data_IF_084945929130
#
_entry.id   IF_084945929130
#
_cell.length_a   1.000
_cell.length_b   1.000
_cell.length_c   1.000
_cell.angle_alpha   90.00
_cell.angle_beta   90.00
_cell.angle_gamma   90.00
#
_symmetry.space_group_name_H-M   'P 1'
#
loop_
_entity.id
_entity.type
_entity.pdbx_description
1 polymer ?
#
# COMPACT_ATOMS: atom_id res chain seq x y z
N UNK A 1 -2.47 75.41 -27.11
CA UNK A 1 -3.01 74.36 -27.54
C UNK A 1 -3.35 73.41 -26.24
N UNK A 2 -5.05 72.87 -26.43
CA UNK A 2 -6.29 72.44 -25.59
C UNK A 2 -5.72 71.15 -24.73
N UNK A 3 -5.95 71.60 -23.48
CA UNK A 3 -7.18 70.85 -22.49
C UNK A 3 -7.38 70.12 -22.01
N UNK A 4 -7.06 69.74 -20.84
CA UNK A 4 -7.91 69.02 -19.49
C UNK A 4 -8.49 67.13 -19.64
N UNK A 5 -8.60 66.57 -18.91
CA UNK A 5 -8.68 66.93 -17.27
C UNK A 5 -8.82 65.19 -16.67
N UNK A 6 -9.11 65.81 -15.41
CA UNK A 6 -9.17 64.22 -14.32
C UNK A 6 -10.23 63.20 -14.42
N UNK A 7 -10.33 61.86 -14.41
CA UNK A 7 -10.43 61.50 -12.91
C UNK A 7 -10.40 60.12 -12.18
N UNK A 8 -9.81 59.20 -11.48
CA UNK A 8 -10.22 58.26 -11.25
C UNK A 8 -11.85 57.77 -10.07
N UNK A 9 -11.85 56.91 -9.70
CA UNK A 9 -12.28 55.28 -9.20
C UNK A 9 -13.59 55.01 -9.53
N UNK A 10 -13.72 53.03 -9.57
CA UNK A 10 -14.56 52.59 -8.40
C UNK A 10 -15.53 51.79 -9.62
N UNK A 11 -15.61 50.17 -9.13
CA UNK A 11 -16.83 49.72 -9.26
C UNK A 11 -16.01 48.01 -9.56
N UNK A 12 -16.77 47.51 -8.12
CA UNK A 12 -17.61 46.74 -7.93
C UNK A 12 -18.57 45.84 -8.61
N UNK A 13 -18.59 44.34 -8.28
CA UNK A 13 -19.88 43.68 -8.48
C UNK A 13 -20.00 42.98 -9.53
N UNK A 14 -19.19 41.81 -10.25
CA UNK A 14 -20.23 40.91 -11.07
C UNK A 14 -20.70 39.67 -10.26
N UNK A 15 -22.37 39.82 -10.68
CA UNK A 15 -23.21 38.89 -10.99
C UNK A 15 -23.70 37.77 -10.50
N UNK A 16 -24.85 38.22 -10.04
CA UNK A 16 -25.86 36.90 -9.72
C UNK A 16 -26.98 36.83 -10.76
N UNK A 17 -27.15 35.53 -10.65
CA UNK A 17 -28.21 35.00 -11.70
C UNK A 17 -28.17 34.38 -12.43
N UNK A 18 -28.54 33.03 -13.21
CA UNK A 18 -30.19 32.33 -12.66
C UNK A 18 -30.25 31.28 -12.96
N UNK A 19 -30.64 29.79 -11.95
CA UNK A 19 -31.01 28.50 -11.83
C UNK A 19 -32.32 29.00 -12.50
N UNK A 20 -32.76 27.83 -12.49
CA UNK A 20 -34.39 27.28 -13.10
C UNK A 20 -34.94 26.49 -14.85
N UNK A 21 -35.26 25.28 -14.87
CA UNK A 21 -35.97 24.35 -14.12
C UNK A 21 -35.38 22.94 -14.05
N UNK A 22 -36.04 22.06 -13.58
CA UNK A 22 -36.95 21.90 -12.39
C UNK A 22 -37.18 21.24 -11.90
N UNK A 23 -37.86 21.49 -10.72
CA UNK A 23 -38.52 20.01 -9.75
C UNK A 23 -39.85 20.33 -9.21
N UNK A 24 -40.57 18.86 -9.65
CA UNK A 24 -41.64 18.67 -9.12
C UNK A 24 -41.76 18.25 -7.70
N UNK A 25 -41.97 19.09 -6.70
CA UNK A 25 -42.83 19.09 -5.37
C UNK A 25 -44.57 18.76 -5.47
N UNK A 26 -44.78 17.87 -4.94
CA UNK A 26 -46.05 17.53 -4.53
C UNK A 26 -45.92 17.68 -2.87
N UNK A 27 -46.94 18.48 -1.71
CA UNK A 27 -47.05 18.63 -0.74
C UNK A 27 -48.46 18.24 -0.44
N UNK A 28 -48.76 17.57 0.44
CA UNK A 28 -49.72 17.88 1.13
C UNK A 28 -49.85 17.43 2.59
N UNK A 29 -50.85 18.18 3.40
CA UNK A 29 -50.40 19.26 4.65
C UNK A 29 -50.98 18.25 6.19
N UNK A 30 -50.16 18.62 7.05
CA UNK A 30 -50.75 18.23 8.62
C UNK A 30 -52.39 18.52 8.67
N UNK A 31 -52.94 17.82 9.70
CA UNK A 31 -53.58 18.18 10.95
C UNK A 31 -53.29 17.26 11.94
N UNK A 32 -53.46 17.51 13.53
CA UNK A 32 -53.27 16.66 14.67
C UNK A 32 -54.53 16.86 15.19
N UNK A 33 -54.76 15.26 15.40
CA UNK A 33 -55.58 15.87 17.08
C UNK A 33 -55.63 14.32 17.71
N UNK A 34 -56.06 14.41 18.70
CA UNK A 34 -55.65 13.60 20.08
C UNK A 34 -56.33 12.30 20.69
N UNK A 35 -55.79 11.76 21.48
CA UNK A 35 -55.99 10.62 22.90
C UNK A 35 -57.79 10.33 22.45
N UNK A 36 -58.11 8.81 21.86
CA UNK A 36 -58.08 7.82 23.25
C UNK A 36 -58.42 6.26 23.33
N UNK A 37 -57.96 5.70 23.86
CA UNK A 37 -58.64 4.40 24.25
C UNK A 37 -59.52 3.30 23.66
N UNK A 38 -59.04 2.24 23.05
CA UNK A 38 -59.97 1.06 23.30
C UNK A 38 -58.90 -0.12 22.87
N UNK A 39 -58.41 -1.29 22.87
CA UNK A 39 -58.62 -2.58 22.73
C UNK A 39 -59.71 -3.22 22.74
N UNK A 40 -60.36 -4.22 22.69
CA UNK A 40 -59.46 -5.80 21.89
C UNK A 40 -60.30 -6.47 20.48
N UNK A 41 -59.71 -7.61 19.75
CA UNK A 41 -59.66 -8.89 20.31
C UNK A 41 -59.14 -9.71 19.24
N UNK A 42 -58.51 -10.76 19.46
CA UNK A 42 -58.56 -12.40 18.93
C UNK A 42 -59.80 -12.54 17.93
N UNK A 43 -59.24 -13.85 16.79
CA UNK A 43 -58.94 -14.70 16.59
C UNK A 43 -58.52 -14.77 15.20
N UNK A 44 -57.19 -15.86 15.08
CA UNK A 44 -57.04 -17.45 14.59
C UNK A 44 -57.86 -18.02 13.79
N UNK A 45 -57.31 -18.74 12.48
CA UNK A 45 -57.64 -20.30 12.25
C UNK A 45 -56.15 -19.85 11.04
N UNK A 46 -55.67 -21.46 11.05
CA UNK A 46 -54.78 -21.85 10.05
C UNK A 46 -55.49 -22.81 8.68
N UNK A 47 -54.36 -22.66 8.15
CA UNK A 47 -53.70 -24.12 7.58
C UNK A 47 -52.75 -23.66 5.97
N UNK A 48 -51.81 -24.34 6.15
CA UNK A 48 -50.73 -25.00 5.62
C UNK A 48 -50.96 -24.89 3.55
N UNK A 49 -49.65 -24.17 3.28
CA UNK A 49 -48.98 -24.97 2.38
C UNK A 49 -47.01 -24.61 1.87
N UNK A 50 -46.19 -25.35 2.12
CA UNK A 50 -45.02 -24.96 1.38
C UNK A 50 -44.53 -24.67 0.36
N UNK A 51 -43.53 -23.80 0.33
CA UNK A 51 -42.20 -24.10 -0.22
C UNK A 51 -40.76 -23.12 0.53
N UNK A 52 -39.77 -24.27 0.33
CA UNK A 52 -38.81 -23.96 0.85
C UNK A 52 -37.81 -23.13 -0.25
N UNK A 53 -36.74 -22.38 -0.04
CA UNK A 53 -35.63 -22.15 -0.69
C UNK A 53 -34.74 -21.42 -0.25
N UNK A 54 -33.92 -21.79 0.86
CA UNK A 54 -32.45 -21.01 1.52
C UNK A 54 -31.57 -20.59 0.15
N UNK A 55 -31.26 -19.45 -0.12
CA UNK A 55 -30.34 -18.47 -0.75
C UNK A 55 -28.80 -18.32 0.59
N UNK A 56 -27.94 -19.25 1.04
CA UNK A 56 -27.02 -18.97 1.42
C UNK A 56 -25.40 -19.09 0.08
N UNK A 57 -24.64 -17.86 0.01
CA UNK A 57 -23.72 -17.60 -0.95
C UNK A 57 -22.52 -19.04 -1.14
N UNK A 58 -22.91 -19.62 -1.76
CA UNK A 58 -21.83 -21.48 -2.28
C UNK A 58 -20.23 -20.63 -2.34
N UNK A 59 -19.45 -21.27 -1.44
CA UNK A 59 -18.57 -21.35 -1.61
C UNK A 59 -18.11 -22.42 -1.71
N UNK A 60 -16.48 -22.88 -2.79
CA UNK A 60 -16.00 -23.73 -3.26
C UNK A 60 -15.38 -24.28 -4.85
N UNK A 61 -14.82 -24.38 -5.49
CA UNK A 61 -14.21 -26.01 -5.81
C UNK A 61 -12.53 -25.89 -6.06
N UNK A 62 -12.22 -26.61 -5.12
CA UNK A 62 -10.81 -27.26 -5.68
C UNK A 62 -10.09 -28.32 -4.32
N UNK A 63 -11.06 -29.32 -4.75
CA UNK A 63 -10.42 -30.38 -4.01
C UNK A 63 -10.53 -31.33 -5.11
N UNK A 64 -9.20 -32.29 -5.20
CA UNK A 64 -8.73 -33.30 -5.66
C UNK A 64 -7.20 -33.61 -6.32
N UNK A 65 -6.23 -33.95 -5.75
CA UNK A 65 -6.36 -35.33 -5.65
C UNK A 65 -4.93 -35.71 -4.50
N UNK A 66 -5.05 -36.53 -3.94
CA UNK A 66 -4.36 -36.98 -2.43
C UNK A 66 -3.60 -38.52 -3.27
N UNK A 67 -2.27 -38.47 -3.66
CA UNK A 67 -1.65 -40.32 -3.89
C UNK A 67 -1.00 -40.02 -2.84
N UNK A 68 -1.28 -41.04 -1.76
CA UNK A 68 -0.24 -41.61 -0.90
C UNK A 68 1.15 -41.89 -1.24
N UNK A 69 2.11 -41.41 -0.43
CA UNK A 69 3.61 -41.60 -0.45
C UNK A 69 3.87 -43.33 0.00
N UNK A 70 4.17 -44.90 -0.21
CA UNK A 70 4.67 -46.06 -0.24
C UNK A 70 5.75 -45.07 1.46
N UNK A 71 5.73 -45.47 2.29
CA UNK A 71 6.88 -45.62 3.56
C UNK A 71 7.93 -46.53 2.56
N UNK A 72 9.17 -45.87 3.05
CA UNK A 72 10.75 -46.25 2.24
C UNK A 72 11.49 -45.65 3.75
N UNK A 73 11.67 -47.06 4.67
CA UNK A 73 13.16 -46.08 5.80
C UNK A 73 14.02 -46.22 4.82
N UNK A 74 14.71 -45.15 5.28
CA UNK A 74 16.16 -45.11 4.68
C UNK A 74 16.60 -44.27 6.35
N UNK A 75 17.35 -45.15 6.78
CA UNK A 75 18.48 -44.88 8.05
C UNK A 75 19.00 -44.05 7.20
N UNK A 76 19.74 -43.10 7.16
CA UNK A 76 21.24 -41.54 7.07
C UNK A 76 21.10 -40.99 8.14
N UNK A 77 22.27 -41.40 8.98
CA UNK A 77 23.57 -40.81 9.82
C UNK A 77 24.22 -40.17 8.97
N UNK A 78 24.29 -38.62 8.55
CA UNK A 78 24.97 -37.64 8.04
C UNK A 78 24.93 -36.34 8.35
N UNK A 79 25.45 -35.63 9.39
CA UNK A 79 26.52 -34.40 9.33
C UNK A 79 25.43 -33.26 9.46
N UNK A 80 25.09 -32.75 11.18
CA UNK A 80 24.73 -31.17 11.31
C UNK A 80 25.27 -30.64 10.81
N UNK A 81 26.81 -30.38 10.37
CA UNK A 81 27.55 -29.46 10.55
C UNK A 81 27.50 -28.78 9.04
N UNK A 82 27.17 -29.49 8.01
CA UNK A 82 26.72 -28.99 6.73
C UNK A 82 25.74 -28.31 6.15
N UNK A 83 24.95 -28.34 7.24
CA UNK A 83 23.05 -28.07 6.88
C UNK A 83 23.48 -26.69 7.72
N UNK A 84 23.63 -26.39 8.72
CA UNK A 84 24.86 -25.29 9.79
C UNK A 84 25.25 -23.88 9.19
N UNK A 85 26.19 -24.65 7.95
CA UNK A 85 27.00 -23.25 7.45
C UNK A 85 26.79 -23.38 6.15
N UNK A 86 25.71 -24.05 4.97
CA UNK A 86 24.77 -23.53 3.99
C UNK A 86 23.95 -22.51 4.75
N UNK A 87 22.99 -22.91 5.67
CA UNK A 87 22.16 -22.19 6.03
C UNK A 87 22.25 -20.89 6.96
N UNK A 88 23.58 -20.57 7.63
CA UNK A 88 24.08 -19.31 7.48
C UNK A 88 24.53 -18.13 6.44
N UNK A 89 25.43 -18.90 5.34
CA UNK A 89 25.40 -18.30 4.48
C UNK A 89 24.24 -17.70 3.42
N UNK A 90 22.94 -18.77 3.34
CA UNK A 90 22.00 -18.02 2.82
C UNK A 90 21.77 -16.50 3.59
N UNK A 91 21.19 -17.06 5.34
CA UNK A 91 20.96 -15.78 5.65
C UNK A 91 21.95 -14.77 5.66
N UNK A 92 23.27 -14.78 5.30
CA UNK A 92 24.31 -14.11 5.46
C UNK A 92 23.72 -13.27 3.70
N UNK A 93 23.63 -13.59 2.89
CA UNK A 93 23.08 -13.34 1.40
C UNK A 93 21.93 -11.98 1.75
N UNK A 94 20.74 -13.50 2.67
CA UNK A 94 19.70 -12.17 2.50
C UNK A 94 19.60 -10.98 2.74
N UNK A 95 20.72 -10.74 3.87
CA UNK A 95 21.21 -9.71 5.02
C UNK A 95 21.72 -8.91 3.82
N UNK A 96 22.52 -9.24 3.15
CA UNK A 96 23.39 -8.61 2.24
C UNK A 96 22.41 -7.85 1.30
N UNK A 97 21.22 -8.85 0.70
CA UNK A 97 20.50 -8.20 -0.07
C UNK A 97 19.98 -7.00 0.42
N UNK A 98 19.02 -7.05 1.62
CA UNK A 98 18.15 -6.21 2.40
C UNK A 98 19.68 -4.79 3.02
N UNK A 99 20.19 -5.31 2.96
CA UNK A 99 21.65 -4.05 2.70
C UNK A 99 21.72 -3.02 1.37
N UNK A 100 21.69 -3.59 0.41
CA UNK A 100 21.80 -2.80 -1.11
C UNK A 100 21.14 -2.53 -1.24
N UNK A 101 19.14 -2.56 -0.78
CA UNK A 101 18.41 -1.76 -1.23
C UNK A 101 18.61 -0.69 -1.11
N UNK A 102 18.60 0.56 -2.18
CA UNK A 102 18.26 1.41 -1.97
C UNK A 102 17.35 3.09 -1.37
N UNK A 103 16.54 2.28 -0.94
CA UNK A 103 15.33 2.84 -0.60
C UNK A 103 15.39 2.75 1.25
N UNK A 104 15.50 1.81 1.40
CA UNK A 104 15.89 1.58 2.85
C UNK A 104 17.60 1.72 3.51
N UNK A 105 18.45 2.04 2.54
CA UNK A 105 19.60 2.60 2.93
C UNK A 105 19.41 4.41 3.24
N UNK A 106 18.64 4.88 1.91
CA UNK A 106 18.34 6.73 2.55
C UNK A 106 17.06 6.08 4.04
N UNK A 107 16.45 5.37 4.23
CA UNK A 107 15.89 5.66 5.31
C UNK A 107 16.79 5.44 6.78
N UNK A 108 17.65 4.54 6.50
CA UNK A 108 19.13 4.57 7.70
C UNK A 108 20.15 5.75 7.32
N UNK A 109 20.11 6.15 6.00
CA UNK A 109 21.29 7.43 6.71
C UNK A 109 19.81 8.88 6.90
N UNK A 110 18.75 8.79 6.73
CA UNK A 110 18.33 9.93 7.23
C UNK A 110 17.65 9.77 8.78
N UNK A 111 18.07 8.50 9.06
CA UNK A 111 18.14 8.53 10.63
C UNK A 111 19.69 8.76 11.34
N UNK A 112 20.16 8.20 10.82
CA UNK A 112 21.71 8.65 11.41
C UNK A 112 22.17 10.21 11.18
N UNK A 113 21.73 11.10 10.06
CA UNK A 113 21.67 12.20 9.89
C UNK A 113 20.67 13.04 10.85
N UNK A 114 19.62 12.53 10.99
CA UNK A 114 18.78 13.12 12.28
C UNK A 114 19.39 12.68 13.64
N UNK A 115 19.67 11.60 13.94
CA UNK A 115 20.32 11.64 15.12
C UNK A 115 21.38 12.29 15.83
N UNK A 116 22.10 12.30 14.99
CA UNK A 116 23.65 13.07 14.53
C UNK A 116 23.55 14.22 14.85
N UNK A 117 22.31 15.50 14.65
CA UNK A 117 21.98 16.43 14.65
C UNK A 117 21.19 16.45 15.86
N UNK A 118 20.80 15.80 16.20
CA UNK A 118 20.10 15.68 17.70
C UNK A 118 21.11 15.42 19.10
N UNK A 119 22.20 15.21 18.49
CA UNK A 119 23.42 14.91 19.47
C UNK A 119 23.42 13.80 19.98
N UNK A 120 22.63 12.56 19.41
CA UNK A 120 22.19 11.00 19.82
C UNK A 120 23.88 10.66 20.23
N UNK A 121 24.16 10.07 21.52
CA UNK A 121 25.27 8.70 21.03
C UNK A 121 25.35 7.67 20.17
N UNK A 122 24.38 7.31 20.05
CA UNK A 122 23.90 5.91 19.17
C UNK A 122 22.47 6.59 18.52
N UNK A 123 22.42 6.29 17.28
CA UNK A 123 21.63 5.76 16.59
C UNK A 123 20.37 4.87 16.69
N UNK A 124 18.89 5.24 16.72
CA UNK A 124 18.10 3.91 16.87
C UNK A 124 16.99 4.35 16.10
N UNK A 125 16.36 3.22 15.45
CA UNK A 125 14.94 3.47 15.38
C UNK A 125 13.55 2.92 16.18
N UNK A 126 14.65 2.28 17.09
CA UNK A 126 13.71 2.22 19.01
C UNK A 126 12.93 0.81 18.50
N UNK A 127 11.64 1.14 18.86
CA UNK A 127 10.65 0.48 18.94
C UNK A 127 9.81 0.35 17.20
N UNK A 128 10.17 -0.32 15.92
CA UNK A 128 9.16 -0.26 14.97
C UNK A 128 8.19 -0.93 14.39
N UNK A 129 7.44 -0.01 14.06
CA UNK A 129 6.00 -0.37 13.55
C UNK A 129 6.58 -0.71 11.93
N UNK A 130 6.39 -1.65 11.52
CA UNK A 130 6.11 -2.00 10.08
C UNK A 130 4.77 -2.13 9.54
N UNK A 131 3.77 -1.03 8.84
CA UNK A 131 2.64 -0.66 8.88
C UNK A 131 1.89 -1.60 7.58
N UNK A 132 2.56 -2.16 6.95
CA UNK A 132 2.27 -2.58 5.25
C UNK A 132 3.15 -3.82 5.41
N UNK A 133 3.53 -4.67 5.95
CA UNK A 133 4.48 -6.02 6.10
C UNK A 133 4.67 -6.87 5.25
N UNK A 134 5.52 -6.88 4.66
CA UNK A 134 6.07 -7.98 3.70
C UNK A 134 7.54 -8.57 3.94
N UNK A 135 7.49 -9.86 3.03
CA UNK A 135 9.04 -9.98 2.71
C UNK A 135 10.27 -9.04 3.04
N UNK A 136 10.15 -8.07 2.31
CA UNK A 136 11.20 -7.13 1.47
C UNK A 136 11.55 -6.12 3.32
N UNK A 137 10.78 -5.47 4.01
CA UNK A 137 10.47 -4.73 4.72
C UNK A 137 11.35 -5.80 6.02
N UNK A 138 10.57 -7.12 6.24
CA UNK A 138 11.10 -7.74 7.40
C UNK A 138 12.69 -8.42 7.01
N UNK A 139 13.06 -8.19 5.97
CA UNK A 139 14.58 -8.68 5.71
C UNK A 139 15.31 -7.53 5.80
N UNK A 140 14.86 -6.20 6.10
CA UNK A 140 15.52 -5.10 6.11
C UNK A 140 15.80 -5.20 8.08
N UNK A 141 14.88 -5.08 8.30
CA UNK A 141 14.63 -4.91 9.66
C UNK A 141 15.68 -6.00 10.24
N UNK A 142 15.21 -7.30 9.87
CA UNK A 142 16.34 -8.23 10.43
C UNK A 142 17.82 -8.15 9.93
N UNK A 143 18.34 -7.14 9.07
CA UNK A 143 19.62 -6.78 8.67
C UNK A 143 20.03 -5.88 10.03
N UNK A 144 18.77 -5.41 10.29
CA UNK A 144 19.14 -3.93 11.14
C UNK A 144 19.63 -4.71 12.46
N UNK A 145 18.60 -5.61 13.32
CA UNK A 145 18.64 -6.54 14.84
C UNK A 145 19.90 -7.22 14.58
N UNK A 146 20.30 -8.16 13.44
CA UNK A 146 21.42 -8.86 13.50
C UNK A 146 23.05 -8.29 12.57
N UNK A 147 22.94 -6.64 12.84
CA UNK A 147 24.14 -6.11 11.52
C UNK A 147 25.45 -6.49 13.31
N UNK A 148 26.31 -6.96 12.75
CA UNK A 148 27.38 -7.07 13.55
C UNK A 148 29.19 -6.70 12.38
N UNK A 149 28.11 -5.91 11.93
CA UNK A 149 29.61 -5.04 10.86
C UNK A 149 30.03 -4.05 11.47
N UNK A 150 31.30 -3.19 11.04
CA UNK A 150 32.09 -2.57 11.53
C UNK A 150 31.24 -1.20 10.36
N UNK A 151 30.17 -1.10 9.85
CA UNK A 151 29.51 0.09 9.25
C UNK A 151 28.28 0.41 10.74
N UNK A 152 28.45 1.73 10.58
CA UNK A 152 27.31 2.40 11.83
C UNK A 152 26.20 2.37 10.88
N UNK A 153 25.47 1.60 11.79
CA UNK A 153 23.61 1.63 11.28
C UNK A 153 22.62 1.73 12.61
N UNK A 154 22.03 1.91 12.38
CA UNK A 154 20.93 2.55 13.36
C UNK A 154 20.04 0.96 14.04
N UNK A 155 20.00 0.94 15.23
CA UNK A 155 19.76 -0.58 15.68
C UNK A 155 18.30 -0.67 15.80
N UNK A 156 17.40 -1.64 15.53
CA UNK A 156 15.93 -2.07 15.77
C UNK A 156 15.87 -2.87 17.46
N UNK A 157 15.30 -2.33 18.36
CA UNK A 157 14.93 -2.66 19.52
C UNK A 157 14.01 -3.95 19.70
N UNK A 158 13.34 -3.44 18.92
CA UNK A 158 11.54 -4.68 18.51
C UNK A 158 11.13 -3.98 17.68
N UNK A 159 9.95 -4.90 16.65
CA UNK A 159 9.07 -4.11 16.00
C UNK A 159 7.65 -5.04 16.18
N UNK A 160 7.17 -4.39 15.66
CA UNK A 160 5.38 -4.98 15.11
C UNK A 160 4.91 -4.76 14.07
N UNK A 161 4.97 -5.95 13.15
CA UNK A 161 4.83 -6.00 11.49
C UNK A 161 3.09 -6.45 11.46
N UNK A 162 2.51 -5.53 9.97
CA UNK A 162 1.29 -6.08 9.78
C UNK A 162 0.75 -6.08 8.55
N UNK A 163 0.12 -6.89 8.76
CA UNK A 163 -0.46 -7.65 7.04
C UNK A 163 -1.61 -8.05 6.74
N UNK A 164 -2.37 -7.78 5.76
CA UNK A 164 -3.67 -7.58 6.20
C UNK A 164 -4.57 -9.23 5.62
N UNK A 165 -3.29 -10.10 4.72
CA UNK A 165 -3.96 -11.00 3.99
C UNK A 165 -2.85 -12.53 5.33
N UNK A 166 -4.13 -13.26 5.55
CA UNK A 166 -3.43 -14.23 6.76
C UNK A 166 -2.19 -15.52 5.51
N UNK A 167 -2.48 -15.38 4.43
CA UNK A 167 -1.42 -15.93 3.69
C UNK A 167 -0.06 -15.23 3.38
N UNK A 168 -0.16 -14.15 3.69
CA UNK A 168 1.11 -12.96 3.80
C UNK A 168 1.81 -13.77 4.90
N UNK A 169 0.63 -13.50 5.62
CA UNK A 169 0.72 -13.59 7.53
C UNK A 169 2.27 -14.79 7.78
N UNK A 170 1.38 -15.92 7.61
CA UNK A 170 1.96 -17.36 7.20
C UNK A 170 3.18 -17.36 6.63
N UNK A 171 3.58 -16.35 5.22
CA UNK A 171 4.87 -16.21 5.02
C UNK A 171 5.68 -15.58 6.11
N UNK A 172 5.29 -14.46 5.95
CA UNK A 172 6.30 -13.37 7.09
C UNK A 172 6.23 -14.26 8.05
N UNK A 173 6.03 -15.05 8.50
CA UNK A 173 6.16 -15.66 9.83
C UNK A 173 7.30 -16.69 9.73
N UNK A 174 7.45 -17.37 8.65
CA UNK A 174 8.01 -18.28 8.42
C UNK A 174 9.45 -17.62 7.97
N UNK A 175 9.58 -16.40 7.34
CA UNK A 175 10.26 -15.95 7.54
C UNK A 175 11.13 -15.26 8.54
N UNK A 176 10.53 -14.79 9.45
CA UNK A 176 10.98 -14.49 10.86
C UNK A 176 11.64 -15.64 11.57
N UNK A 177 11.40 -16.70 11.30
CA UNK A 177 11.92 -17.73 11.95
C UNK A 177 13.17 -17.98 11.39
N UNK A 178 12.75 -17.79 9.82
CA UNK A 178 13.97 -18.37 9.05
C UNK A 178 15.38 -17.67 8.97
N UNK A 179 14.93 -16.09 9.22
CA UNK A 179 15.37 -14.95 9.81
C UNK A 179 16.12 -14.70 11.62
N UNK A 180 15.45 -15.79 12.22
CA UNK A 180 16.13 -15.72 13.86
C UNK A 180 15.42 -14.34 14.54
N UNK A 181 14.28 -13.99 13.76
CA UNK A 181 13.94 -12.57 14.34
C UNK A 181 12.64 -12.79 15.53
N UNK A 182 12.07 -13.72 15.17
CA UNK A 182 10.72 -14.75 15.95
C UNK A 182 10.82 -13.70 17.04
N UNK A 183 11.43 -13.89 17.85
CA UNK A 183 11.29 -13.26 19.80
C UNK A 183 11.96 -11.80 19.75
N UNK A 184 12.34 -11.36 18.77
CA UNK A 184 12.20 -9.32 18.33
C UNK A 184 11.08 -8.46 18.12
N UNK A 185 9.84 -9.50 17.84
CA UNK A 185 8.72 -8.49 17.67
C UNK A 185 7.24 -9.71 16.99
N UNK A 186 6.70 -9.00 16.88
CA UNK A 186 5.37 -9.56 16.71
C UNK A 186 4.78 -9.63 15.12
N UNK A 187 4.05 -10.63 14.73
CA UNK A 187 3.53 -10.28 13.36
C UNK A 187 1.91 -10.74 13.30
N UNK A 188 1.27 -9.16 13.44
CA UNK A 188 -0.16 -9.25 12.99
C UNK A 188 -0.93 -9.14 12.32
N UNK A 189 -2.07 -9.91 12.08
CA UNK A 189 -3.25 -9.84 11.07
C UNK A 189 -4.03 -8.21 11.56
N UNK A 190 -4.31 -7.55 10.11
CA UNK A 190 -5.36 -6.65 10.23
C UNK A 190 -5.38 -5.93 9.50
N UNK A 191 -6.44 -4.69 9.30
CA UNK A 191 -6.72 -3.66 8.25
C UNK A 191 -6.74 -2.54 9.08
N UNK A 192 -5.99 -1.56 8.65
CA UNK A 192 -6.01 -0.06 8.82
C UNK A 192 -7.83 0.75 9.19
N UNK A 193 -8.46 0.23 8.26
CA UNK A 193 -9.32 0.75 7.95
C UNK A 193 -10.72 0.15 8.96
N UNK A 194 -10.15 -0.54 9.64
CA UNK A 194 -11.10 -1.30 10.50
C UNK A 194 -11.54 -0.55 11.78
N UNK A 195 -12.77 -0.16 12.31
CA UNK A 195 -13.32 0.06 13.46
C UNK A 195 -12.86 -0.94 14.93
N UNK A 196 -13.36 -2.54 14.35
CA UNK A 196 -13.71 -2.93 15.51
C UNK A 196 -12.47 -3.98 16.30
N UNK A 197 -11.36 -3.65 15.11
CA UNK A 197 -10.54 -4.47 15.84
C UNK A 197 -9.10 -3.78 15.31
N UNK A 198 -9.42 -2.66 16.24
CA UNK A 198 -7.91 -1.24 16.59
C UNK A 198 -6.73 -1.82 16.72
N UNK A 199 -6.09 -1.83 15.83
CA UNK A 199 -4.33 -2.59 15.44
C UNK A 199 -3.53 -1.78 16.59
N UNK A 200 -2.85 -2.19 17.08
CA UNK A 200 -1.70 -1.88 17.90
C UNK A 200 -2.30 -0.43 19.18
N UNK A 201 -3.32 -1.09 19.99
CA UNK A 201 -4.11 -0.38 20.43
C UNK A 201 -3.73 -0.02 21.93
N UNK A 202 -3.17 1.09 22.53
CA UNK A 202 -2.22 1.37 23.46
C UNK A 202 -0.81 1.20 23.31
N UNK A 203 -0.39 1.02 21.68
CA UNK A 203 0.86 1.10 21.37
C UNK A 203 1.30 2.26 20.85
N UNK A 204 2.44 2.76 21.32
CA UNK A 204 3.41 3.79 20.03
C UNK A 204 4.90 3.54 19.90
N UNK A 205 5.10 3.90 19.23
CA UNK A 205 6.81 3.55 18.56
C UNK A 205 7.43 4.62 18.11
N UNK A 206 8.32 4.15 18.05
CA UNK A 206 9.85 5.57 17.93
C UNK A 206 10.43 5.71 16.00
N UNK A 207 9.76 4.64 15.62
CA UNK A 207 9.96 4.64 14.23
C UNK A 207 8.56 3.63 13.64
N UNK A 208 7.76 4.78 12.46
CA UNK A 208 6.73 3.99 11.85
C UNK A 208 7.38 4.07 10.39
N UNK A 209 7.39 2.51 9.63
CA UNK A 209 7.31 2.16 8.59
C UNK A 209 6.27 1.94 7.73
N UNK A 210 6.06 2.70 6.67
CA UNK A 210 4.84 3.01 5.38
C UNK A 210 5.75 2.45 4.32
N UNK A 211 6.25 1.24 4.26
CA UNK A 211 6.66 0.61 2.72
C UNK A 211 5.55 0.26 1.83
N UNK A 212 5.00 1.30 0.80
CA UNK A 212 4.56 0.65 -0.42
C UNK A 212 3.05 0.73 0.12
N UNK A 213 2.54 0.94 1.18
CA UNK A 213 1.31 0.63 2.24
C UNK A 213 0.18 1.57 1.03
N UNK A 214 0.22 3.29 1.17
CA UNK A 214 -0.76 3.17 0.98
C UNK A 214 -1.29 3.02 -0.30
N UNK A 215 -0.54 2.97 -1.54
CA UNK A 215 -0.75 2.23 -2.78
C UNK A 215 -1.86 0.91 -2.45
N UNK A 216 -1.31 0.11 -1.72
CA UNK A 216 -1.78 -0.98 -1.89
C UNK A 216 -3.17 -1.32 -0.74
N UNK A 217 -3.18 -0.16 -0.03
CA UNK A 217 -4.64 0.16 0.70
C UNK A 217 -5.76 -0.26 -0.36
N UNK A 218 -5.76 0.24 -1.24
CA UNK A 218 -7.01 -0.11 -2.39
C UNK A 218 -7.49 -1.23 -2.63
N UNK A 219 -6.66 -2.14 -2.72
CA UNK A 219 -6.68 -3.84 -3.06
C UNK A 219 -7.88 -4.26 -1.43
N UNK A 220 -7.54 -3.35 -0.74
CA UNK A 220 -7.98 -4.33 0.93
C UNK A 220 -9.52 -2.98 1.51
N UNK A 221 -8.95 -1.72 1.52
CA UNK A 221 -10.10 -1.01 2.20
C UNK A 221 -9.86 -0.01 0.81
N UNK A 222 -11.22 0.00 -0.36
CA UNK A 222 -10.80 1.48 -1.27
C UNK A 222 -11.20 2.57 -0.77
N UNK A 223 -10.75 3.40 -0.99
CA UNK A 223 -10.84 5.02 -0.50
C UNK A 223 -10.32 5.32 0.63
N UNK A 224 -9.77 4.24 1.94
CA UNK A 224 -8.99 4.93 2.52
C UNK A 224 -7.86 5.51 2.90
N UNK A 225 -7.25 5.47 1.78
CA UNK A 225 -5.55 5.99 1.69
C UNK A 225 -5.43 7.41 1.92
N UNK A 226 -6.32 8.29 2.20
CA UNK A 226 -6.32 9.98 3.02
C UNK A 226 -6.64 9.50 4.85
N UNK A 227 -7.30 8.34 4.88
CA UNK A 227 -7.42 8.28 6.71
C UNK A 227 -6.07 7.88 7.15
N UNK A 228 -5.25 6.68 6.32
CA UNK A 228 -4.42 5.80 6.94
C UNK A 228 -3.57 6.76 8.05
N UNK A 229 -2.50 8.17 7.21
CA UNK A 229 -1.92 8.78 7.75
C UNK A 229 -2.06 9.26 9.46
N UNK A 230 -3.56 9.30 9.19
CA UNK A 230 -4.16 9.63 10.88
C UNK A 230 -4.06 8.70 11.78
N UNK A 231 -4.44 7.41 11.52
CA UNK A 231 -4.24 5.83 12.01
C UNK A 231 -3.25 5.50 12.15
N UNK A 232 -2.02 5.53 11.54
CA UNK A 232 -0.84 5.69 12.00
C UNK A 232 -0.31 6.55 12.72
N UNK A 233 -0.21 7.94 12.79
CA UNK A 233 0.16 8.65 13.92
C UNK A 233 -0.13 8.78 15.19
N UNK A 234 -1.30 8.55 15.39
CA UNK A 234 -1.94 8.07 16.65
C UNK A 234 -0.69 7.06 17.36
N UNK A 235 0.15 6.43 16.90
CA UNK A 235 0.70 5.18 16.99
C UNK A 235 2.91 5.95 17.34
N UNK A 236 2.41 7.13 16.55
CA UNK A 236 3.78 7.56 16.76
C UNK A 236 4.01 8.20 17.86
N UNK A 237 5.00 8.39 18.51
CA UNK A 237 5.56 9.23 19.83
C UNK A 237 5.92 10.43 19.49
N UNK A 238 6.21 11.43 19.88
CA UNK A 238 5.76 12.66 20.00
C UNK A 238 7.82 12.89 19.72
N UNK A 239 8.46 13.43 18.87
CA UNK A 239 10.18 13.20 18.42
C UNK A 239 10.27 11.84 17.98
N UNK A 240 9.16 10.88 17.13
CA UNK A 240 9.56 9.58 16.39
C UNK A 240 9.20 10.15 15.04
N UNK A 241 9.98 9.56 14.11
CA UNK A 241 10.10 9.52 13.05
C UNK A 241 8.44 8.35 11.86
N UNK A 242 8.12 9.00 10.76
CA UNK A 242 7.57 8.37 10.00
C UNK A 242 7.95 8.37 8.57
N UNK A 243 8.72 6.96 8.40
CA UNK A 243 9.03 6.71 6.51
C UNK A 243 8.08 5.89 5.76
N UNK A 244 7.42 6.88 4.69
CA UNK A 244 7.28 6.72 3.83
C UNK A 244 8.07 6.23 2.64
N UNK A 245 7.83 5.25 1.75
CA UNK A 245 7.94 4.79 0.30
C UNK A 245 6.86 4.56 -0.49
N UNK A 246 6.90 5.21 -1.75
CA UNK A 246 5.52 4.96 -2.41
C UNK A 246 6.09 5.18 -3.75
N UNK A 247 5.18 5.05 -4.66
CA UNK A 247 5.51 4.82 -6.23
C UNK A 247 5.06 6.39 -6.73
N UNK A 248 5.62 6.89 -7.63
CA UNK A 248 5.01 8.00 -8.46
C UNK A 248 4.09 7.14 -9.41
N UNK A 249 3.01 7.60 -9.92
CA UNK A 249 1.75 7.50 -10.67
C UNK A 249 3.14 6.83 -12.10
N UNK A 250 2.85 6.23 -12.81
CA UNK A 250 3.71 6.07 -14.30
C UNK A 250 2.30 6.70 -14.70
N UNK A 251 2.97 8.01 -15.89
CA UNK A 251 1.92 9.12 -17.00
C UNK A 251 1.49 8.20 -17.54
N UNK A 252 0.64 9.09 -18.49
CA UNK A 252 -0.06 8.32 -19.71
C UNK A 252 0.68 7.78 -20.90
N UNK A 253 1.73 8.84 -20.76
CA UNK A 253 2.66 9.16 -21.72
C UNK A 253 4.10 9.77 -21.32
N UNK A 254 4.94 9.15 -21.97
CA UNK A 254 6.49 9.67 -21.69
C UNK A 254 6.61 10.05 -23.68
N UNK A 255 8.05 10.90 -23.45
CA UNK A 255 8.80 10.83 -25.16
C UNK A 255 9.79 9.71 -24.96
N UNK A 256 10.53 8.92 -25.87
CA UNK A 256 10.93 7.89 -26.75
C UNK A 256 10.98 6.79 -26.23
N UNK A 257 11.75 5.74 -26.29
CA UNK A 257 11.19 4.58 -26.02
C UNK A 257 10.67 4.03 -24.62
N UNK A 258 10.97 4.70 -23.27
CA UNK A 258 10.46 4.57 -22.21
C UNK A 258 8.49 4.75 -22.75
N UNK A 259 8.07 4.96 -23.32
CA UNK A 259 6.78 5.05 -23.91
C UNK A 259 5.88 3.55 -23.73
N UNK A 260 6.59 2.61 -24.19
CA UNK A 260 6.06 0.90 -23.82
C UNK A 260 6.03 1.03 -22.23
N UNK A 261 6.68 1.51 -21.72
CA UNK A 261 6.09 0.78 -20.21
C UNK A 261 4.74 1.33 -19.81
N UNK A 262 4.82 2.99 -20.48
CA UNK A 262 3.13 3.41 -20.38
C UNK A 262 2.00 2.67 -20.79
N UNK A 263 2.55 2.50 -21.91
CA UNK A 263 1.56 1.44 -22.91
C UNK A 263 0.97 -0.49 -22.18
N UNK A 264 2.22 -0.57 -21.76
CA UNK A 264 1.95 -1.75 -20.96
C UNK A 264 1.27 -1.97 -19.67
N UNK A 265 1.56 -0.35 -19.05
CA UNK A 265 0.70 -0.51 -18.32
C UNK A 265 -0.84 -0.06 -18.04
N UNK A 266 -1.41 0.50 -18.94
CA UNK A 266 -2.25 0.81 -19.60
C UNK A 266 -3.13 -0.49 -20.17
N UNK A 267 -2.84 -1.09 -21.02
CA UNK A 267 -3.08 -2.71 -21.32
C UNK A 267 -3.55 -3.94 -20.25
N UNK A 268 -2.35 -3.42 -19.63
CA UNK A 268 -2.48 -4.64 -17.75
C UNK A 268 -3.68 -4.01 -17.19
N UNK A 269 -3.52 -2.70 -16.99
CA UNK A 269 -5.04 -2.47 -16.61
C UNK A 269 -6.02 -2.19 -16.98
N UNK A 270 -6.06 -2.54 -18.67
CA UNK A 270 -7.36 -2.79 -18.95
C UNK A 270 -8.08 -4.29 -18.73
N UNK A 271 -6.69 -5.10 -18.59
CA UNK A 271 -7.24 -6.57 -18.71
C UNK A 271 -7.45 -6.88 -17.22
N UNK A 272 -7.16 -5.74 -16.45
CA UNK A 272 -7.46 -6.07 -14.65
C UNK A 272 -9.20 -6.02 -14.49
N UNK A 273 -9.43 -4.64 -15.72
CA UNK A 273 -11.00 -4.35 -15.05
C UNK A 273 -11.70 -5.10 -15.91
N UNK A 274 -11.05 -5.57 -17.34
CA UNK A 274 -12.00 -6.58 -18.32
C UNK A 274 -12.49 -7.79 -17.34
N UNK A 275 -11.50 -8.26 -16.49
CA UNK A 275 -11.62 -9.79 -15.55
C UNK A 275 -12.59 -9.13 -14.03
N UNK A 276 -13.22 -8.03 -14.31
CA UNK A 276 -13.49 -7.62 -13.24
C UNK A 276 -13.08 -7.49 -11.87
N UNK A 277 -11.89 -7.23 -11.69
CA UNK A 277 -10.59 -6.43 -10.94
C UNK A 277 -10.40 -5.18 -10.74
N UNK A 278 -10.40 -4.95 -9.66
CA UNK A 278 -9.52 -3.79 -9.50
C UNK A 278 -8.00 -3.55 -9.52
N UNK A 279 -7.65 -2.62 -10.07
CA UNK A 279 -6.29 -1.91 -10.36
C UNK A 279 -5.70 -1.23 -9.01
N UNK A 280 -4.70 -1.46 -8.82
CA UNK A 280 -4.14 -0.50 -7.76
C UNK A 280 -3.49 0.58 -8.08
N UNK A 281 -3.31 1.72 -7.22
CA UNK A 281 -3.45 3.13 -7.08
C UNK A 281 -2.49 3.64 -6.29
N UNK A 282 -1.36 4.41 -7.38
CA UNK A 282 -0.64 4.95 -7.16
C UNK A 282 -0.82 6.63 -6.25
N UNK A 283 0.07 7.17 -5.50
CA UNK A 283 0.43 8.27 -5.08
C UNK A 283 1.30 9.58 -5.08
N UNK A 284 0.83 10.41 -6.11
CA UNK A 284 2.39 11.31 -5.97
C UNK A 284 2.75 11.77 -5.00
N UNK A 285 4.07 11.81 -5.44
CA UNK A 285 5.14 12.20 -3.91
C UNK A 285 3.71 13.57 -3.52
N UNK A 286 3.65 14.59 -4.28
CA UNK A 286 3.00 16.02 -3.95
C UNK A 286 1.71 15.50 -2.95
N UNK A 287 0.91 14.90 -3.28
CA UNK A 287 -0.27 14.54 -3.09
C UNK A 287 0.52 14.50 -1.23
N UNK A 288 1.45 13.38 -1.21
CA UNK A 288 2.14 12.70 0.20
C UNK A 288 2.28 13.63 0.71
N UNK A 289 3.11 14.83 0.31
CA UNK A 289 3.53 16.27 0.88
C UNK A 289 2.09 17.03 1.26
N UNK A 290 1.24 16.38 0.85
CA UNK A 290 0.25 17.83 1.10
C UNK A 290 -0.62 16.62 2.39
N UNK A 291 -0.72 15.75 2.56
CA UNK A 291 -1.19 14.80 3.49
C UNK A 291 -0.46 15.13 4.64
N UNK A 292 1.16 15.26 4.40
CA UNK A 292 1.91 14.96 5.88
C UNK A 292 1.40 16.62 6.19
N UNK A 293 1.96 17.76 5.41
CA UNK A 293 1.52 19.11 5.96
C UNK A 293 0.55 19.87 6.73
N UNK A 294 -1.07 18.91 5.76
CA UNK A 294 -1.75 19.18 6.59
C UNK A 294 -2.70 18.14 7.56
N UNK A 295 -1.42 17.79 8.23
CA UNK A 295 -1.65 16.68 9.15
C UNK A 295 -1.73 17.13 10.35
N UNK A 296 -3.00 17.51 11.42
CA UNK A 296 -2.47 18.05 12.76
C UNK A 296 -3.74 17.57 13.74
N UNK A 297 -3.11 16.77 14.88
CA UNK A 297 -4.18 16.32 15.93
C UNK A 297 -3.58 17.19 17.30
N UNK A 298 -5.02 18.03 17.87
CA UNK A 298 -4.84 18.70 18.81
C UNK A 298 -3.24 19.67 18.71
N UNK A 299 -2.65 19.44 19.42
CA UNK A 299 -1.14 20.08 19.53
C UNK A 299 -0.34 19.43 18.42
N UNK A 300 -0.46 18.50 17.80
CA UNK A 300 0.29 17.62 17.18
C UNK A 300 0.41 17.63 15.84
N UNK A 301 1.45 17.97 15.24
CA UNK A 301 1.73 17.79 14.01
C UNK A 301 3.09 17.24 13.26
N UNK A 302 3.16 17.26 11.96
CA UNK A 302 4.39 16.23 11.28
C UNK A 302 5.35 17.53 9.98
N UNK A 303 6.22 16.95 10.75
CA UNK A 303 7.29 18.03 9.87
C UNK A 303 7.92 16.98 8.68
N UNK A 304 7.67 17.82 7.46
CA UNK A 304 8.75 16.95 6.60
C UNK A 304 10.43 17.30 7.01
N UNK A 305 11.49 15.82 6.96
CA UNK A 305 12.69 16.24 7.12
C UNK A 305 12.99 16.28 6.00
N UNK A 306 13.17 15.04 5.17
CA UNK A 306 13.48 15.05 3.46
C UNK A 306 13.00 14.36 2.91
N UNK A 307 13.05 14.43 1.53
CA UNK A 307 12.58 13.42 0.73
C UNK A 307 13.27 13.08 -0.76
N UNK A 308 13.22 11.81 -0.83
CA UNK A 308 14.12 11.51 -1.73
C UNK A 308 13.76 11.04 -3.17
N UNK A 309 13.53 10.77 -4.36
CA UNK A 309 13.71 10.19 -5.79
C UNK A 309 14.37 9.29 -6.22
N UNK A 310 14.01 7.91 -6.61
CA UNK A 310 14.75 6.82 -6.95
C UNK A 310 14.01 6.54 -8.27
N UNK A 311 14.93 7.00 -9.46
CA UNK A 311 14.24 6.59 -10.89
C UNK A 311 14.10 4.83 -11.40
N UNK A 312 13.25 4.53 -11.23
CA UNK A 312 12.61 3.07 -11.97
C UNK A 312 13.14 2.66 -13.45
N UNK A 313 14.17 1.44 -13.24
CA UNK A 313 15.20 1.26 -14.67
C UNK A 313 14.18 -0.10 -14.81
N UNK A 314 13.34 0.03 -15.97
CA UNK A 314 12.73 -1.24 -16.60
C UNK A 314 13.25 -1.88 -17.32
N UNK A 315 13.90 -2.92 -17.12
CA UNK A 315 14.48 -4.63 -17.47
C UNK A 315 13.32 -4.63 -18.83
N UNK A 316 13.61 -5.29 -19.84
CA UNK A 316 12.79 -6.09 -20.62
C UNK A 316 11.99 -7.68 -20.00
N UNK A 317 12.72 -8.02 -18.85
CA UNK A 317 11.74 -8.92 -18.05
C UNK A 317 11.35 -8.25 -16.90
N UNK A 318 11.27 -7.07 -16.35
CA UNK A 318 10.62 -6.38 -15.34
C UNK A 318 9.17 -6.03 -15.90
N UNK A 319 9.22 -5.77 -17.42
CA UNK A 319 8.15 -5.20 -18.54
C UNK A 319 7.50 -6.74 -18.72
N UNK A 320 8.09 -7.61 -19.46
CA UNK A 320 7.17 -8.84 -19.11
C UNK A 320 6.21 -9.53 -17.87
N UNK A 321 6.82 -9.32 -16.79
CA UNK A 321 6.21 -9.40 -15.99
C UNK A 321 4.88 -8.37 -15.61
N UNK A 322 4.86 -7.52 -15.83
CA UNK A 322 3.32 -6.72 -16.02
C UNK A 322 3.24 -7.56 -16.69
N UNK A 323 3.49 -7.48 -18.32
CA UNK A 323 2.71 -8.63 -19.08
C UNK A 323 1.62 -9.36 -18.90
N UNK A 324 2.85 -10.42 -17.96
CA UNK A 324 1.99 -11.83 -17.40
C UNK A 324 1.26 -11.61 -16.64
N UNK A 325 1.32 -10.11 -15.66
CA UNK A 325 -0.21 -9.97 -14.89
C UNK A 325 -1.10 -10.08 -15.80
N UNK A 326 -1.10 -9.06 -16.92
CA UNK A 326 -2.24 -9.26 -17.89
C UNK A 326 -2.58 -10.24 -18.54
N UNK A 327 -1.63 -11.01 -19.08
CA UNK A 327 -2.00 -12.43 -20.05
C UNK A 327 -2.78 -13.31 -18.57
N UNK A 328 -2.15 -13.29 -17.27
CA UNK A 328 -3.12 -14.00 -16.58
C UNK A 328 -4.69 -13.53 -16.21
N UNK A 329 -5.45 -12.62 -16.95
CA UNK A 329 -6.82 -11.66 -16.65
C UNK A 329 -6.98 -12.34 -17.85
N UNK A 330 -6.55 -13.08 -18.94
CA UNK A 330 -7.26 -13.60 -20.38
C UNK A 330 -8.72 -14.26 -19.88
N UNK A 331 -8.31 -15.16 -19.10
CA UNK A 331 -9.25 -16.57 -18.93
C UNK A 331 -10.81 -15.99 -18.48
N UNK A 332 -10.41 -14.62 -17.59
CA UNK A 332 -11.53 -14.25 -16.92
C UNK A 332 -12.35 -13.24 -17.43
N UNK A 333 -11.99 -12.96 -19.36
CA UNK A 333 -13.27 -11.88 -20.14
C UNK A 333 -14.02 -12.06 -20.38
N UNK A 334 -14.96 -11.31 -20.48
CA UNK A 334 -16.45 -12.11 -20.68
C UNK A 334 -16.92 -12.48 -22.00
N UNK A 335 -15.50 -12.31 -23.17
CA UNK A 335 -15.89 -12.78 -24.35
C UNK A 335 -14.30 -13.67 -24.60
N UNK A 336 -14.57 -14.95 -25.11
CA UNK A 336 -13.15 -15.22 -25.86
C UNK A 336 -12.24 -14.80 -27.36
N UNK A 337 -13.32 -14.12 -28.02
CA UNK A 337 -12.98 -13.06 -29.26
C UNK A 337 -12.12 -12.16 -28.78
N UNK A 338 -12.20 -11.32 -27.60
CA UNK A 338 -11.32 -10.31 -26.64
C UNK A 338 -10.52 -10.48 -26.23
N UNK A 339 -10.70 -11.81 -25.65
CA UNK A 339 -9.01 -12.21 -24.51
C UNK A 339 -8.02 -12.57 -25.84
N UNK A 340 -8.59 -13.16 -26.96
CA UNK A 340 -7.76 -13.30 -28.37
C UNK A 340 -7.07 -12.17 -28.52
N UNK A 341 -8.03 -11.00 -29.09
CA UNK A 341 -6.97 -10.23 -29.28
C UNK A 341 -6.24 -9.03 -28.60
N UNK A 342 -6.78 -9.00 -27.17
CA UNK A 342 -5.98 -8.53 -26.49
C UNK A 342 -4.79 -9.29 -26.10
N UNK A 343 -5.14 -10.58 -26.42
CA UNK A 343 -3.57 -11.48 -26.44
C UNK A 343 -2.65 -11.07 -27.71
N UNK A 344 -2.81 -10.76 -29.03
CA UNK A 344 -2.24 -10.28 -29.66
C UNK A 344 -1.76 -9.06 -29.47
N UNK A 345 -2.44 -8.03 -29.01
CA UNK A 345 -1.70 -6.84 -28.19
C UNK A 345 -0.49 -6.99 -27.52
N UNK A 346 -1.14 -7.71 -26.50
CA UNK A 346 0.22 -8.49 -25.17
C UNK A 346 1.36 -8.58 -25.92
N UNK A 347 1.70 -9.61 -26.79
CA UNK A 347 2.75 -10.68 -27.52
C UNK A 347 3.26 -9.26 -28.15
N UNK A 348 2.43 -8.42 -29.02
CA UNK A 348 3.20 -7.41 -29.71
C UNK A 348 4.17 -6.30 -28.75
N UNK A 349 3.37 -5.55 -27.54
CA UNK A 349 4.22 -5.06 -26.84
C UNK A 349 5.16 -5.61 -26.27
N UNK A 350 5.31 -7.17 -25.80
CA UNK A 350 6.39 -7.98 -25.99
C UNK A 350 7.50 -7.83 -26.86
N UNK A 351 7.11 -8.00 -27.77
CA UNK A 351 8.48 -7.90 -28.79
C UNK A 351 9.20 -6.38 -28.89
N UNK A 352 7.85 -5.26 -28.95
CA UNK A 352 8.46 -4.02 -28.67
C UNK A 352 8.81 -3.63 -27.48
N UNK A 353 8.97 -4.30 -26.28
CA UNK A 353 9.65 -3.98 -25.62
C UNK A 353 10.97 -4.64 -25.36
N UNK A 354 11.47 -5.50 -25.76
CA UNK A 354 12.77 -6.53 -25.99
C UNK A 354 13.52 -5.74 -26.90
N UNK A 355 13.03 -4.82 -28.36
CA UNK A 355 13.50 -4.20 -29.53
C UNK A 355 13.83 -2.67 -28.57
N UNK A 356 12.70 -2.29 -28.16
CA UNK A 356 13.78 -1.01 -27.20
C UNK A 356 14.58 -1.08 -26.00
N UNK A 357 14.21 -2.44 -25.13
CA UNK A 357 15.70 -2.53 -24.43
C UNK A 357 16.42 -2.52 -24.83
N UNK A 358 17.15 -3.38 -25.93
CA UNK A 358 18.02 -3.48 -27.02
C UNK A 358 18.45 -2.16 -27.28
N UNK A 359 17.92 -1.18 -27.31
CA UNK A 359 18.49 -0.11 -28.52
C UNK A 359 19.31 0.41 -26.70
N UNK A 360 18.76 0.65 -25.71
CA UNK A 360 19.13 1.50 -24.26
C UNK A 360 20.70 0.39 -24.13
N UNK A 361 21.18 1.90 -23.65
CA UNK A 361 23.04 1.25 -23.37
C UNK A 361 22.96 0.56 -22.67
N UNK A 362 22.27 0.81 -21.46
CA UNK A 362 22.46 -0.57 -20.42
C UNK A 362 21.14 -1.78 -20.60
N UNK A 363 20.06 -1.48 -21.23
CA UNK A 363 19.38 -2.72 -21.33
C UNK A 363 18.05 -2.21 -20.41
N UNK A 364 18.02 -1.02 -19.91
CA UNK A 364 16.90 -0.38 -19.08
C UNK A 364 16.54 0.72 -19.65
N UNK A 365 15.25 1.36 -19.72
CA UNK A 365 14.20 1.85 -19.98
C UNK A 365 13.91 2.92 -18.22
N UNK A 366 14.35 4.11 -18.01
CA UNK A 366 13.85 5.13 -17.01
C UNK A 366 12.13 5.33 -16.68
N UNK A 367 11.65 5.33 -16.21
CA UNK A 367 10.32 5.85 -16.44
C UNK A 367 9.69 6.06 -14.81
N UNK A 368 9.17 7.32 -14.89
CA UNK A 368 9.35 7.69 -13.12
C UNK A 368 9.97 7.45 -12.01
N UNK A 369 9.47 7.16 -10.85
CA UNK A 369 10.18 7.12 -9.80
C UNK A 369 9.36 6.41 -8.55
N UNK A 370 10.13 5.50 -7.90
CA UNK A 370 9.94 5.45 -6.36
C UNK A 370 10.56 6.77 -5.50
N UNK A 371 9.73 6.97 -4.73
CA UNK A 371 10.56 8.07 -3.55
C UNK A 371 10.29 7.72 -1.69
N UNK A 372 11.33 8.23 -1.55
CA UNK A 372 11.26 7.82 0.16
C UNK A 372 10.65 9.37 0.83
N UNK A 373 10.31 9.48 1.49
CA UNK A 373 9.62 10.79 2.03
C UNK A 373 9.63 10.85 3.94
N UNK A 374 10.38 11.39 4.76
CA UNK A 374 10.85 11.20 6.19
C UNK A 374 10.15 12.21 6.91
N UNK A 375 9.18 12.03 7.81
CA UNK A 375 8.57 12.92 8.61
C UNK A 375 9.09 12.97 9.66
N UNK A 376 8.94 13.75 10.86
CA UNK A 376 8.69 14.08 12.63
C UNK A 376 7.43 14.21 12.70
N UNK A 377 7.19 13.53 13.95
CA UNK A 377 5.88 14.30 14.91
C UNK A 377 6.62 14.86 15.91
N UNK A 378 5.76 16.09 16.07
CA UNK A 378 6.01 17.34 17.01
C UNK A 378 4.90 17.75 17.62
N UNK A 379 5.02 18.54 18.74
CA UNK A 379 4.17 19.34 19.54
C UNK A 379 4.43 20.95 19.13
N UNK A 380 3.38 21.27 18.44
CA UNK A 380 3.89 22.77 18.51
C UNK A 380 2.88 23.23 19.88
N UNK A 381 3.68 24.10 20.65
CA UNK A 381 3.71 25.03 21.65
C UNK A 381 2.72 25.54 22.06
N UNK A 382 2.39 26.62 21.05
CA UNK A 382 1.78 27.79 20.43
C UNK A 382 0.08 27.48 20.24
N UNK A 383 -0.24 26.17 20.65
CA UNK A 383 -1.10 25.93 20.02
C UNK A 383 -2.72 25.55 21.18
#
# INVERSE_FOLDING_TARGET
>A
MQRFNHSSPSYILFLLAAFILNSVVVVRSFSHNTHTRRSPTTSVIFAKSQEEENNTPKRNIFQKIRRKPKTKSIMSTTTTADTDATTSQQLQETYQLAMNDVLFRRIETTQLESDSANKKEKSSFGHVLDSGTGNHSLRWIASLIHHSGSEVRPSVESYTAVTADESMRQKVLKEAETLQISSHGSIIIGDWASTTNVLCKNQTYDTILADYLIGSIDGFAPYFQDCVLERLCRHLKVGGKLYIVGLEPVPDQVKGDGDIVCRVRKVRDACILLAGHRCYREYPQTWMHRQITSYSSGNKKLKILSTTQFPILYSHSSICRQINVAKSKLSLFPSQTLANEMRVVLEDLEKESLEKTRRSKNGRLTVGFDYVVAAELYEDEEA
#
